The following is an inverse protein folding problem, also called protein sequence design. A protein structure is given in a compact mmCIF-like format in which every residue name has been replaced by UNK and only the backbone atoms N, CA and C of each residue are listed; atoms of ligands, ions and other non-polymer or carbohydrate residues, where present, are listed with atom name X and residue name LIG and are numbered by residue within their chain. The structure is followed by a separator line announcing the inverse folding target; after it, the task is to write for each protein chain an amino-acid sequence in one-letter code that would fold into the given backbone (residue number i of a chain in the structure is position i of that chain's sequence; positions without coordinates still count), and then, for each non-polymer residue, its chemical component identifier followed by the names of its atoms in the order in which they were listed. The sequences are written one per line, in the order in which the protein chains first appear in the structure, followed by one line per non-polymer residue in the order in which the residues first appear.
data_IF_376521066608
#
_entry.id   IF_376521066608
#
_cell.length_a   1.000
_cell.length_b   1.000
_cell.length_c   1.000
_cell.angle_alpha   90.00
_cell.angle_beta   90.00
_cell.angle_gamma   90.00
#
_symmetry.space_group_name_H-M   'P 1'
#
loop_
_entity.id
_entity.type
_entity.pdbx_description
1 polymer ?
#
# COMPACT_ATOMS: atom_id res chain seq x y z
N UNK A 1 -13.35 -6.12 19.04
CA UNK A 1 -13.09 -4.98 19.01
C UNK A 1 -11.29 -5.05 19.18
N UNK A 2 -10.20 -4.08 19.14
CA UNK A 2 -8.91 -4.17 19.44
C UNK A 2 -8.75 -3.10 20.65
N UNK A 3 -8.44 -3.94 21.55
CA UNK A 3 -7.81 -2.89 22.69
C UNK A 3 -6.29 -2.11 22.51
N UNK A 4 -5.82 -2.96 21.85
CA UNK A 4 -4.05 -2.53 21.46
C UNK A 4 -3.09 -3.29 20.79
N UNK A 5 -2.25 -3.01 19.86
CA UNK A 5 -1.33 -3.98 19.58
C UNK A 5 -0.02 -3.84 19.52
N UNK A 6 1.01 -4.49 19.74
CA UNK A 6 2.66 -4.21 19.83
C UNK A 6 3.08 -5.27 18.30
N UNK A 7 3.77 -4.56 17.66
CA UNK A 7 3.94 -5.25 16.55
C UNK A 7 5.54 -5.22 15.90
N UNK A 8 6.05 -6.38 15.77
CA UNK A 8 7.56 -6.04 14.82
C UNK A 8 7.91 -6.72 13.76
N UNK A 9 8.37 -5.74 12.89
CA UNK A 9 8.31 -6.49 11.57
C UNK A 9 10.02 -6.26 10.90
N UNK A 10 10.33 -7.45 10.32
CA UNK A 10 11.49 -7.44 10.13
C UNK A 10 11.72 -7.44 8.43
N UNK A 11 12.59 -6.74 7.87
CA UNK A 11 13.10 -6.91 6.45
C UNK A 11 14.18 -7.43 6.37
N UNK A 12 13.85 -8.44 5.30
CA UNK A 12 14.79 -9.62 4.21
C UNK A 12 15.33 -9.78 3.06
N UNK A 13 17.10 -9.09 3.10
CA UNK A 13 17.18 -8.31 1.82
C UNK A 13 17.86 -7.38 2.00
N UNK A 14 18.88 -6.86 0.99
CA UNK A 14 19.17 -5.95 1.04
C UNK A 14 18.85 -4.89 0.20
N UNK A 15 17.88 -5.14 -0.78
CA UNK A 15 17.04 -4.22 -1.63
C UNK A 15 16.36 -2.77 -1.02
N UNK A 16 16.08 -3.13 0.23
CA UNK A 16 15.63 -1.76 0.87
C UNK A 16 15.83 -1.89 1.95
N UNK A 17 15.52 -0.41 3.15
CA UNK A 17 15.67 -0.25 4.16
C UNK A 17 14.56 0.51 4.78
N UNK A 18 13.61 0.56 6.45
CA UNK A 18 12.83 0.94 7.04
C UNK A 18 13.40 2.08 7.02
N UNK A 19 12.86 3.12 6.80
CA UNK A 19 13.16 4.46 7.35
C UNK A 19 11.82 4.91 8.39
N UNK A 20 10.85 4.73 8.74
CA UNK A 20 10.00 5.23 9.64
C UNK A 20 8.91 4.23 9.42
N UNK A 21 7.83 4.45 10.22
CA UNK A 21 6.16 3.79 10.51
C UNK A 21 5.32 5.01 11.06
N UNK A 22 4.10 5.18 11.08
CA UNK A 22 2.99 6.00 11.27
C UNK A 22 1.89 4.67 11.23
N UNK A 23 0.91 5.60 12.05
CA UNK A 23 -0.09 5.22 12.59
C UNK A 23 -1.64 5.62 12.32
N UNK A 24 -2.64 5.29 11.83
CA UNK A 24 -4.04 5.85 11.87
C UNK A 24 -4.53 6.65 12.62
N UNK A 25 -4.75 7.47 12.67
CA UNK A 25 -5.44 8.64 13.68
C UNK A 25 -6.53 8.02 14.67
N UNK A 26 -6.84 7.08 14.15
CA UNK A 26 -7.58 6.18 15.14
C UNK A 26 -7.49 5.61 16.48
N UNK A 27 -6.10 5.30 16.64
CA UNK A 27 -5.54 5.44 17.58
C UNK A 27 -5.16 6.62 18.43
N UNK A 28 -6.00 6.39 19.77
CA UNK A 28 -5.80 7.58 20.82
C UNK A 28 -4.63 7.50 21.93
N UNK A 29 -3.91 6.36 21.61
CA UNK A 29 -2.37 6.52 22.34
C UNK A 29 -1.60 5.71 21.41
N UNK A 30 -0.24 6.22 21.08
CA UNK A 30 0.71 5.87 20.21
C UNK A 30 2.29 5.64 21.19
N UNK A 31 2.53 4.47 20.96
CA UNK A 31 4.61 4.72 21.13
C UNK A 31 4.76 5.03 19.79
N UNK A 32 6.09 6.16 19.90
CA UNK A 32 6.65 6.63 18.68
C UNK A 32 7.61 5.28 18.07
N UNK A 33 7.45 4.57 16.89
CA UNK A 33 8.03 3.40 16.15
C UNK A 33 9.16 3.75 16.38
N UNK A 34 9.65 2.38 16.53
CA UNK A 34 11.23 2.22 17.18
C UNK A 34 11.74 1.48 15.67
N UNK A 35 12.44 1.94 14.79
CA UNK A 35 13.44 1.40 13.87
C UNK A 35 14.52 1.03 14.25
N UNK A 36 15.04 -0.20 13.60
CA UNK A 36 16.31 -0.35 13.95
C UNK A 36 17.61 0.63 13.41
N UNK A 37 18.47 0.62 13.99
CA UNK A 37 19.55 1.48 13.29
C UNK A 37 20.18 1.28 11.97
N UNK A 38 20.44 -0.17 11.42
CA UNK A 38 20.41 -0.74 10.61
C UNK A 38 19.28 -0.84 9.10
N UNK A 39 17.86 -0.18 9.87
CA UNK A 39 17.02 -0.23 8.95
C UNK A 39 16.56 -1.46 9.06
N UNK A 40 16.44 -2.42 9.39
CA UNK A 40 15.97 -4.01 9.16
C UNK A 40 14.63 -4.12 10.07
N UNK A 41 14.45 -3.66 10.88
CA UNK A 41 13.67 -3.80 11.80
C UNK A 41 12.58 -2.42 12.23
N UNK A 42 11.51 -2.88 12.90
CA UNK A 42 10.67 -1.60 13.10
C UNK A 42 9.45 -2.43 14.00
N UNK A 43 9.06 -1.53 15.53
CA UNK A 43 7.79 -1.90 16.12
C UNK A 43 7.54 -0.82 16.12
N UNK A 44 5.62 -1.37 16.22
CA UNK A 44 5.09 -0.18 16.49
C UNK A 44 4.10 -0.41 17.47
N UNK A 45 3.81 0.31 18.43
CA UNK A 45 2.91 -0.10 19.67
C UNK A 45 1.90 1.05 19.77
N UNK A 46 0.51 0.53 19.79
CA UNK A 46 -0.53 1.28 20.09
C UNK A 46 -1.68 0.93 20.59
N UNK A 47 -2.84 1.43 21.05
CA UNK A 47 -4.04 1.14 21.80
C UNK A 47 -5.32 2.01 21.48
N UNK A 48 -6.35 1.28 20.99
CA UNK A 48 -7.64 1.86 20.93
C UNK A 48 -8.48 2.60 22.16
N UNK A 49 -8.04 3.67 22.85
CA UNK A 49 -8.50 4.26 23.57
C UNK A 49 -10.03 4.64 23.56
N UNK A 50 -10.01 4.92 22.37
CA UNK A 50 -11.19 5.52 21.89
C UNK A 50 -12.71 4.72 21.48
N UNK A 51 -12.11 3.43 21.58
CA UNK A 51 -13.36 2.58 20.73
C UNK A 51 -13.75 2.47 19.32
N UNK A 52 -12.60 2.95 18.59
CA UNK A 52 -12.83 3.03 17.34
C UNK A 52 -12.61 1.42 16.34
N UNK A 53 -11.95 1.02 16.94
CA UNK A 53 -11.92 -0.25 16.49
C UNK A 53 -12.94 -1.24 17.28
N UNK A 54 -14.24 -1.29 16.51
CA UNK A 54 -15.37 -1.59 17.62
C UNK A 54 -15.58 -3.56 17.16
N UNK A 55 -15.73 -4.18 17.94
CA UNK A 55 -16.26 -5.89 17.72
C UNK A 55 -16.74 -6.40 16.53
N UNK A 56 -16.63 -6.66 15.41
CA UNK A 56 -16.66 -7.38 14.28
C UNK A 56 -16.13 -6.18 13.13
N UNK A 57 -15.35 -5.41 13.37
CA UNK A 57 -14.37 -4.38 12.90
C UNK A 57 -13.64 -5.40 11.63
N UNK A 58 -13.35 -5.44 10.51
CA UNK A 58 -12.13 -5.51 9.68
C UNK A 58 -11.43 -4.67 8.87
N UNK A 59 -10.69 -5.58 8.02
CA UNK A 59 -9.84 -4.39 7.05
C UNK A 59 -8.82 -3.66 8.10
N UNK A 60 -8.79 -3.49 9.54
CA UNK A 60 -7.86 -2.66 10.27
C UNK A 60 -6.60 -2.59 10.08
N UNK A 61 -6.67 -1.09 9.50
CA UNK A 61 -4.79 -0.99 9.05
C UNK A 61 -4.26 -0.71 10.81
N UNK A 62 -3.06 -1.30 11.41
CA UNK A 62 -2.30 -1.46 12.27
C UNK A 62 -1.36 0.25 12.07
N UNK A 63 -0.76 -0.11 11.37
CA UNK A 63 0.12 1.00 11.11
C UNK A 63 0.80 1.22 9.35
N UNK A 64 0.85 2.15 9.19
CA UNK A 64 1.91 1.86 7.72
C UNK A 64 3.41 2.41 7.61
N UNK A 65 3.97 1.39 6.90
CA UNK A 65 5.57 1.48 7.09
C UNK A 65 6.45 1.94 5.96
N UNK A 66 7.09 2.99 6.07
CA UNK A 66 7.87 3.55 5.26
C UNK A 66 9.39 3.06 4.60
N UNK A 67 9.43 2.44 3.08
CA UNK A 67 10.39 1.90 3.15
C UNK A 67 11.14 2.42 1.45
N UNK A 68 12.72 2.49 1.82
CA UNK A 68 13.38 2.84 0.71
C UNK A 68 14.11 2.27 0.30
N UNK A 69 14.32 1.98 -1.26
CA UNK A 69 15.13 1.24 -1.72
C UNK A 69 16.56 1.76 -1.74
N UNK A 70 17.68 1.22 -1.64
CA UNK A 70 19.40 1.18 -1.40
C UNK A 70 19.73 1.70 -2.69
N UNK A 71 20.51 2.52 -3.00
CA UNK A 71 21.02 3.60 -4.09
C UNK A 71 21.82 2.51 -4.96
N UNK A 72 22.17 1.17 -4.46
CA UNK A 72 22.12 0.20 -5.80
C UNK A 72 21.61 -1.13 -5.94
N UNK A 73 20.26 -0.52 -5.04
CA UNK A 73 19.07 -2.12 -4.87
C UNK A 73 18.65 -2.49 -6.39
N UNK A 74 18.59 -3.93 -6.71
CA UNK A 74 18.12 -4.46 -7.52
C UNK A 74 17.71 -5.82 -6.89
N UNK A 75 16.37 -6.21 -6.84
CA UNK A 75 15.88 -7.49 -6.30
C UNK A 75 15.09 -7.73 -5.57
N UNK A 76 14.62 -8.63 -4.73
CA UNK A 76 13.39 -8.39 -3.72
C UNK A 76 13.93 -8.53 -2.39
N UNK A 77 13.05 -7.78 -1.59
CA UNK A 77 12.97 -7.73 -0.19
C UNK A 77 11.71 -8.55 0.30
N UNK A 78 11.90 -8.96 1.50
CA UNK A 78 10.53 -9.80 2.21
C UNK A 78 10.78 -8.99 3.26
N UNK A 79 9.25 -8.19 4.08
CA UNK A 79 8.91 -7.54 4.94
C UNK A 79 7.89 -8.73 5.81
N UNK A 80 8.60 -9.10 6.80
CA UNK A 80 7.64 -9.93 8.07
C UNK A 80 6.98 -9.95 9.11
N UNK A 81 6.30 -10.18 9.56
CA UNK A 81 6.27 -9.56 11.33
C UNK A 81 6.98 -11.27 11.52
N UNK A 82 7.60 -10.18 13.03
CA UNK A 82 8.32 -11.51 13.57
C UNK A 82 7.94 -12.00 15.21
N UNK A 83 6.99 -11.04 15.69
CA UNK A 83 6.86 -10.77 16.90
C UNK A 83 5.39 -9.97 17.18
N UNK A 84 4.13 -10.40 17.58
CA UNK A 84 3.07 -10.03 17.43
C UNK A 84 2.41 -10.33 19.22
N UNK A 85 1.74 -9.42 19.87
CA UNK A 85 0.76 -9.19 20.74
C UNK A 85 -0.34 -8.40 20.20
N UNK A 86 -1.73 -8.80 20.19
CA UNK A 86 -2.92 -8.03 19.73
C UNK A 86 -3.54 -8.89 20.78
N UNK A 87 -4.93 -7.57 21.56
CA UNK A 87 -5.58 -7.41 22.60
C UNK A 87 -7.04 -7.21 21.82
N UNK A 88 -7.85 -8.29 22.04
CA UNK A 88 -9.24 -7.47 22.17
C UNK A 88 -9.78 -6.73 23.11
N UNK A 89 -11.30 -5.90 22.96
CA UNK A 89 -11.28 -4.81 24.42
C UNK A 89 -11.75 -5.78 25.87
N UNK A 90 -11.58 -7.05 25.51
CA UNK A 90 -12.07 -7.72 26.50
C UNK A 90 -10.56 -7.86 27.24
N UNK A 91 -9.45 -7.65 26.93
CA UNK A 91 -8.19 -7.77 27.47
C UNK A 91 -7.77 -8.98 27.08
N UNK A 92 -8.37 -9.62 26.41
CA UNK A 92 -8.12 -11.13 25.76
C UNK A 92 -7.11 -10.97 24.64
N UNK A 93 -6.36 -11.80 24.70
CA UNK A 93 -4.93 -11.98 23.39
C UNK A 93 -5.91 -12.42 22.39
N UNK A 94 -5.47 -11.87 20.93
CA UNK A 94 -5.81 -12.61 19.80
C UNK A 94 -4.65 -13.13 18.94
N UNK A 95 -4.77 -14.43 19.12
CA UNK A 95 -3.31 -14.56 17.98
C UNK A 95 -3.73 -15.09 16.55
N UNK A 96 -3.15 -13.53 16.05
CA UNK A 96 -3.87 -13.44 14.42
C UNK A 96 -2.66 -14.17 13.38
N UNK A 97 -3.25 -14.64 12.46
CA UNK A 97 -2.13 -15.37 11.19
C UNK A 97 -1.42 -14.59 10.55
N UNK A 98 -0.23 -14.95 10.28
CA UNK A 98 0.60 -13.72 9.78
C UNK A 98 0.97 -14.49 8.45
N UNK A 99 1.10 -12.55 7.58
CA UNK A 99 1.19 -13.13 6.05
C UNK A 99 2.49 -12.18 5.53
N UNK A 100 3.54 -12.41 4.86
CA UNK A 100 4.93 -11.31 4.32
C UNK A 100 4.38 -10.74 3.14
N UNK A 101 5.22 -9.66 3.33
CA UNK A 101 5.31 -8.79 1.78
C UNK A 101 6.54 -9.23 1.35
N UNK A 102 6.07 -8.86 -0.22
CA UNK A 102 7.29 -8.72 -1.07
C UNK A 102 7.54 -7.79 -1.50
N UNK A 103 8.60 -7.03 -1.36
CA UNK A 103 8.99 -5.58 -2.39
C UNK A 103 10.03 -6.02 -3.00
N UNK A 104 10.16 -5.47 -4.28
CA UNK A 104 10.39 -5.75 -5.62
C UNK A 104 10.87 -4.57 -6.60
N UNK A 105 12.72 -4.27 -6.27
CA UNK A 105 13.12 -3.40 -6.73
C UNK A 105 13.69 -3.64 -8.29
N UNK A 106 13.50 -3.02 -9.33
CA UNK A 106 13.55 -3.10 -10.35
C UNK A 106 14.40 -2.53 -11.33
N UNK A 107 15.47 -2.78 -12.28
CA UNK A 107 16.64 -2.19 -12.94
C UNK A 107 15.95 -0.94 -13.43
N UNK A 108 14.90 -0.29 -14.06
CA UNK A 108 13.81 0.20 -14.63
C UNK A 108 13.36 1.42 -13.57
N UNK A 109 13.98 1.98 -12.74
CA UNK A 109 13.39 3.08 -12.05
C UNK A 109 11.97 3.83 -12.53
N UNK A 110 10.81 3.13 -13.28
CA UNK A 110 10.02 4.05 -13.64
C UNK A 110 8.83 2.94 -14.45
N UNK A 111 8.79 2.14 -14.22
CA UNK A 111 7.89 0.71 -14.85
C UNK A 111 7.26 0.09 -14.21
N UNK A 112 6.74 0.25 -12.94
CA UNK A 112 5.67 -0.32 -12.45
C UNK A 112 5.12 0.14 -11.62
N UNK A 113 3.69 0.38 -12.10
CA UNK A 113 2.35 0.49 -11.57
C UNK A 113 1.44 1.31 -12.43
N UNK A 114 1.08 0.33 -13.66
CA UNK A 114 -0.33 0.14 -14.86
C UNK A 114 -0.68 -0.99 -14.50
N UNK A 115 -2.08 -1.49 -13.67
CA UNK A 115 -2.55 -2.65 -13.66
C UNK A 115 -3.54 -2.11 -15.19
N UNK A 116 -3.00 -1.99 -16.01
CA UNK A 116 -4.03 -1.98 -17.44
C UNK A 116 -4.69 -3.46 -17.80
N UNK A 117 -5.62 -2.74 -17.08
CA UNK A 117 -7.06 -3.70 -17.03
C UNK A 117 -7.34 -3.59 -18.21
N UNK A 118 -7.02 -4.46 -19.40
CA UNK A 118 -7.13 -4.98 -20.51
C UNK A 118 -8.76 -5.14 -20.63
N UNK A 119 -9.74 -4.26 -20.86
CA UNK A 119 -11.04 -4.73 -21.20
C UNK A 119 -10.96 -5.03 -22.46
N UNK A 120 -11.06 -6.52 -22.50
CA UNK A 120 -10.71 -6.70 -24.17
C UNK A 120 -12.28 -6.29 -25.10
N UNK A 121 -12.18 -5.37 -25.60
CA UNK A 121 -12.73 -5.09 -26.86
C UNK A 121 -13.12 -6.55 -27.83
N UNK A 122 -14.67 -6.72 -27.92
CA UNK A 122 -14.95 -7.33 -28.76
C UNK A 122 -16.90 -6.45 -29.14
N UNK A 123 -16.62 -5.83 -29.98
CA UNK A 123 -17.29 -5.92 -31.20
C UNK A 123 -18.72 -6.31 -31.79
N UNK A 124 -19.05 -5.93 -32.50
CA UNK A 124 -20.37 -5.84 -33.53
C UNK A 124 -21.92 -5.18 -32.72
N UNK A 125 -22.57 -4.37 -33.26
CA UNK A 125 -22.77 -4.26 -34.89
C UNK A 125 -23.49 -2.82 -35.34
N UNK A 126 -23.39 -2.48 -36.41
CA UNK A 126 -23.61 -1.23 -37.19
C UNK A 126 -24.84 -1.44 -37.29
N UNK A 127 -25.52 0.08 -37.22
CA UNK A 127 -26.98 -0.04 -38.38
C UNK A 127 -26.96 1.63 -38.91
N UNK A 128 -26.60 1.51 -39.91
CA UNK A 128 -26.38 2.46 -40.80
C UNK A 128 -27.50 2.89 -41.01
N UNK A 129 -28.57 4.26 -41.10
CA UNK A 129 -28.47 4.76 -42.59
C UNK A 129 -28.37 6.30 -42.15
N UNK A 130 -28.26 7.12 -43.59
CA UNK A 130 -28.77 8.34 -43.44
C UNK A 130 -27.92 9.86 -43.57
N UNK A 131 -28.12 10.62 -44.33
CA UNK A 131 -26.54 11.72 -45.15
C UNK A 131 -26.91 12.68 -44.95
N UNK A 132 -25.74 13.49 -45.64
CA UNK A 132 -26.09 15.05 -46.17
C UNK A 132 -25.06 16.26 -45.63
N UNK A 133 -24.28 16.99 -46.21
CA UNK A 133 -24.22 18.28 -45.51
C UNK A 133 -22.26 18.78 -45.51
N UNK A 134 -21.62 18.90 -46.52
CA UNK A 134 -20.90 19.56 -46.77
C UNK A 134 -19.55 20.47 -45.95
N UNK A 135 -18.63 19.98 -46.36
CA UNK A 135 -17.49 21.00 -46.67
C UNK A 135 -16.85 21.94 -45.56
N UNK A 136 -15.47 21.45 -45.39
CA UNK A 136 -14.37 22.30 -44.89
C UNK A 136 -12.82 22.22 -44.41
N UNK A 137 -11.99 22.76 -45.07
CA UNK A 137 -10.54 22.69 -45.12
C UNK A 137 -10.33 22.92 -44.06
N UNK A 138 -9.04 22.12 -43.39
CA UNK A 138 -7.18 22.80 -43.15
C UNK A 138 -6.70 21.98 -41.99
N UNK A 139 -5.34 22.23 -42.53
CA UNK A 139 -4.60 22.27 -41.74
C UNK A 139 -3.61 21.11 -40.44
N UNK A 140 -3.08 20.67 -40.59
CA UNK A 140 -1.67 19.82 -39.39
C UNK A 140 -1.63 21.03 -37.93
N UNK A 141 -0.86 20.29 -37.90
CA UNK A 141 -0.02 19.93 -36.10
C UNK A 141 0.74 21.45 -35.99
N UNK A 142 0.70 21.90 -34.67
CA UNK A 142 1.74 21.98 -34.45
C UNK A 142 2.18 22.08 -32.63
N UNK A 143 3.34 22.32 -32.13
CA UNK A 143 3.04 21.71 -30.22
C UNK A 143 4.05 22.54 -29.03
N UNK A 144 3.76 22.05 -28.00
CA UNK A 144 4.27 22.83 -26.80
C UNK A 144 2.84 22.81 -26.27
N UNK A 145 3.10 22.78 -24.72
CA UNK A 145 3.57 23.29 -23.83
C UNK A 145 4.09 22.51 -22.56
N UNK A 146 5.52 22.20 -22.15
CA UNK A 146 6.09 22.50 -20.96
C UNK A 146 6.00 21.68 -20.06
N UNK A 147 6.69 21.92 -18.88
CA UNK A 147 7.03 21.69 -17.63
C UNK A 147 5.62 21.03 -16.61
N UNK A 148 6.71 19.46 -16.40
CA UNK A 148 6.94 19.62 -14.79
C UNK A 148 5.74 19.72 -13.55
N UNK A 149 4.98 18.63 -12.93
CA UNK A 149 5.40 18.78 -12.09
C UNK A 149 4.77 17.01 -11.23
N UNK A 150 6.42 17.22 -10.04
CA UNK A 150 6.82 15.95 -9.55
C UNK A 150 5.50 15.31 -8.27
N UNK A 151 4.94 14.08 -8.94
CA UNK A 151 4.14 13.40 -7.98
C UNK A 151 5.21 12.42 -7.23
N UNK A 152 5.38 12.57 -6.15
CA UNK A 152 5.40 11.83 -5.17
C UNK A 152 4.78 10.05 -5.36
N UNK A 153 5.24 9.30 -4.88
CA UNK A 153 4.42 8.04 -5.46
C UNK A 153 5.00 7.51 -3.37
N UNK A 154 3.54 7.63 -3.13
CA UNK A 154 3.20 7.20 -1.46
C UNK A 154 2.66 5.72 -2.00
N UNK A 155 3.59 4.64 -1.37
CA UNK A 155 2.88 3.26 -1.62
C UNK A 155 2.35 2.63 -0.19
N UNK A 156 1.11 2.98 0.20
CA UNK A 156 0.53 2.95 0.97
C UNK A 156 0.20 1.12 0.91
N UNK A 157 0.73 0.15 1.87
CA UNK A 157 0.39 -1.01 1.63
C UNK A 157 -0.43 -1.31 2.99
N UNK A 158 -1.84 -1.46 2.68
CA UNK A 158 -2.78 -2.42 3.86
C UNK A 158 -2.72 -3.75 3.71
N UNK A 159 -2.41 -4.36 5.15
CA UNK A 159 -2.84 -5.88 4.73
C UNK A 159 -4.11 -6.19 5.48
N UNK A 160 -4.91 -7.15 4.62
CA UNK A 160 -6.27 -7.22 4.55
C UNK A 160 -5.96 -8.57 5.35
N UNK A 161 -6.90 -8.89 6.63
CA UNK A 161 -6.92 -9.92 6.91
C UNK A 161 -8.20 -10.41 6.81
N UNK A 162 -8.57 -11.80 5.74
CA UNK A 162 -9.76 -12.20 5.34
C UNK A 162 -9.87 -13.59 6.52
N UNK A 163 -11.05 -13.25 7.89
CA UNK A 163 -11.53 -14.17 8.36
C UNK A 163 -12.25 -15.05 7.48
N UNK A 164 -11.89 -16.61 7.61
CA UNK A 164 -12.74 -17.65 6.67
C UNK A 164 -13.45 -18.53 7.88
N UNK A 165 -14.76 -18.71 8.60
CA UNK A 165 -15.72 -19.68 9.33
C UNK A 165 -15.46 -20.78 8.85
N UNK A 166 -15.39 -22.05 10.14
CA UNK A 166 -15.73 -23.21 9.49
C UNK A 166 -15.43 -23.31 11.71
#
# INVERSE_FOLDING_TARGET
GLAGFEVTLKLSGDAATVSNASYPDAYGLTTDPITSADGRSVTVEAADLTDEVTPGAADVTLATVEVNATETATGSTTLRVTDSQVDADDGGRIEPALESGTLTVGENGAEAASSQNEGTESADETASDEPDGSDGSGSESIPGFAAGSAIGAMAVLAAALLARSR
#
